data_IF_135771673608
#
_entry.id   IF_135771673608
#
_cell.length_a   1.000
_cell.length_b   1.000
_cell.length_c   1.000
_cell.angle_alpha   90.00
_cell.angle_beta   90.00
_cell.angle_gamma   90.00
#
_symmetry.space_group_name_H-M   'P 1'
#
loop_
_entity.id
_entity.type
_entity.pdbx_description
1 polymer ?
#
# COMPACT_ATOMS: atom_id res chain seq x y z
N UNK A 1 33.81 -50.29 11.99
CA UNK A 1 32.63 -49.14 11.37
C UNK A 1 32.01 -48.67 12.26
N UNK A 2 32.07 -47.13 12.05
CA UNK A 2 31.80 -46.46 13.27
C UNK A 2 30.19 -46.44 13.80
N UNK A 3 29.36 -46.45 14.99
CA UNK A 3 28.51 -46.65 15.19
C UNK A 3 27.06 -45.77 14.64
N UNK A 4 26.57 -46.61 14.24
CA UNK A 4 26.02 -45.96 13.14
C UNK A 4 24.31 -44.90 13.80
N UNK A 5 24.39 -45.17 15.07
CA UNK A 5 23.24 -44.61 15.88
C UNK A 5 23.91 -43.37 16.32
N UNK A 6 25.27 -43.17 16.70
CA UNK A 6 25.92 -42.23 17.19
C UNK A 6 25.93 -41.01 15.95
N UNK A 7 26.37 -41.54 14.75
CA UNK A 7 26.61 -40.75 13.61
C UNK A 7 25.21 -40.40 13.36
N UNK A 8 23.84 -40.47 13.43
CA UNK A 8 22.44 -40.46 13.03
C UNK A 8 22.23 -39.33 14.45
N UNK A 9 22.85 -39.64 15.94
CA UNK A 9 22.80 -38.33 16.75
C UNK A 9 23.42 -37.32 16.64
N UNK A 10 24.72 -37.35 16.12
CA UNK A 10 25.75 -36.30 15.82
C UNK A 10 24.93 -35.68 14.83
N UNK A 11 24.35 -36.06 13.70
CA UNK A 11 23.79 -35.37 12.75
C UNK A 11 22.19 -35.06 12.95
N UNK A 12 21.85 -35.42 14.17
CA UNK A 12 20.45 -35.08 14.69
C UNK A 12 20.86 -33.82 15.60
N UNK A 13 22.07 -33.39 16.28
CA UNK A 13 22.10 -32.39 17.14
C UNK A 13 22.50 -30.90 15.60
N UNK A 14 23.35 -31.68 15.13
CA UNK A 14 24.00 -30.42 13.84
C UNK A 14 24.03 -31.48 12.96
N UNK A 15 23.37 -30.92 11.73
CA UNK A 15 23.31 -31.37 10.25
C UNK A 15 24.71 -31.27 9.97
N UNK A 16 25.74 -32.56 9.33
CA UNK A 16 27.24 -33.00 9.35
C UNK A 16 28.24 -33.14 10.34
N UNK A 17 27.69 -33.24 11.76
CA UNK A 17 28.54 -33.61 12.69
C UNK A 17 28.39 -35.14 13.21
N UNK A 18 27.47 -35.72 12.52
CA UNK A 18 27.96 -37.43 11.83
C UNK A 18 28.63 -37.74 10.62
N UNK A 19 28.99 -37.13 10.00
CA UNK A 19 29.66 -37.05 8.55
C UNK A 19 31.02 -36.70 9.03
N UNK A 20 31.22 -35.75 9.86
CA UNK A 20 32.49 -35.70 10.53
C UNK A 20 33.06 -36.71 11.09
N UNK A 21 32.32 -37.28 12.23
CA UNK A 21 32.29 -37.93 13.10
C UNK A 21 32.65 -39.44 11.83
N UNK A 22 32.30 -39.94 11.10
CA UNK A 22 32.99 -40.75 10.10
C UNK A 22 33.42 -40.78 9.06
N UNK A 23 34.53 -39.45 9.25
CA UNK A 23 35.75 -39.31 8.49
C UNK A 23 35.17 -39.03 7.45
N UNK A 24 33.45 -38.68 6.93
CA UNK A 24 33.63 -38.32 5.78
C UNK A 24 33.31 -36.49 5.47
N UNK A 25 34.66 -35.89 5.40
CA UNK A 25 34.40 -34.27 5.82
C UNK A 25 33.80 -33.47 4.82
N UNK A 26 34.36 -33.90 3.47
CA UNK A 26 33.70 -33.22 2.85
C UNK A 26 31.71 -33.15 2.69
N UNK A 27 31.02 -34.29 2.65
CA UNK A 27 29.99 -34.27 3.18
C UNK A 27 29.44 -33.36 4.70
N UNK A 28 29.98 -33.70 5.39
CA UNK A 28 29.83 -33.04 6.49
C UNK A 28 29.80 -31.60 6.36
N UNK A 29 31.21 -30.72 5.62
CA UNK A 29 31.11 -29.37 5.54
C UNK A 29 29.67 -28.58 4.84
N UNK A 30 29.29 -29.77 3.77
CA UNK A 30 27.71 -29.19 3.07
C UNK A 30 26.68 -28.95 3.99
N UNK A 31 26.39 -30.24 4.57
CA UNK A 31 25.52 -29.72 5.86
C UNK A 31 26.22 -28.86 6.60
N UNK A 32 26.44 -28.74 6.87
CA UNK A 32 27.16 -27.90 8.02
C UNK A 32 27.04 -26.20 7.67
N UNK A 33 27.38 -26.28 6.13
CA UNK A 33 27.45 -24.69 5.78
C UNK A 33 26.20 -24.38 5.15
N UNK A 34 25.77 -25.75 4.13
CA UNK A 34 23.66 -25.50 4.54
C UNK A 34 23.07 -24.94 5.31
N UNK A 35 23.07 -25.44 6.85
CA UNK A 35 22.50 -25.39 8.10
C UNK A 35 22.91 -23.66 8.33
N UNK A 36 24.35 -23.66 8.88
CA UNK A 36 24.50 -22.29 9.40
C UNK A 36 23.99 -21.30 8.09
N UNK A 37 23.77 -21.43 6.61
CA UNK A 37 23.22 -20.81 5.72
C UNK A 37 21.45 -20.22 6.46
N UNK A 38 20.92 -21.30 6.46
CA UNK A 38 19.58 -21.25 7.19
C UNK A 38 19.56 -20.87 8.31
N UNK A 39 20.48 -21.03 9.58
CA UNK A 39 20.28 -20.24 10.57
C UNK A 39 20.74 -18.67 10.74
N UNK A 40 21.46 -17.86 9.46
CA UNK A 40 22.03 -16.96 9.37
C UNK A 40 20.78 -16.14 8.94
N UNK A 41 20.55 -16.72 7.67
CA UNK A 41 18.79 -15.86 7.30
C UNK A 41 18.08 -15.50 8.09
N UNK A 42 18.04 -16.67 9.48
CA UNK A 42 16.83 -16.75 10.52
C UNK A 42 17.38 -15.69 12.00
N UNK A 43 18.37 -15.28 11.50
CA UNK A 43 18.81 -14.86 12.57
C UNK A 43 19.72 -13.52 12.93
N UNK A 44 20.04 -12.88 11.47
CA UNK A 44 20.73 -11.64 11.16
C UNK A 44 20.36 -10.47 10.20
N UNK A 45 19.15 -10.89 9.55
CA UNK A 45 18.18 -9.60 8.76
C UNK A 45 17.20 -9.20 9.61
N UNK A 46 16.48 -7.96 9.60
CA UNK A 46 15.16 -7.68 10.73
C UNK A 46 14.38 -7.96 10.38
N UNK A 47 13.73 -9.86 10.78
CA UNK A 47 12.98 -10.55 10.64
C UNK A 47 12.80 -11.82 11.67
N UNK A 48 11.65 -10.69 12.65
CA UNK A 48 11.34 -11.36 13.69
C UNK A 48 10.23 -12.24 13.17
N UNK A 49 9.48 -12.40 12.34
CA UNK A 49 8.68 -13.06 11.43
C UNK A 49 9.23 -14.00 10.81
N UNK A 50 10.36 -14.81 10.89
CA UNK A 50 10.89 -15.96 10.53
C UNK A 50 10.80 -17.34 11.76
N UNK A 51 10.92 -16.42 12.84
CA UNK A 51 10.41 -17.05 14.03
C UNK A 51 9.36 -17.31 14.05
N UNK A 52 8.46 -16.51 13.64
CA UNK A 52 6.85 -16.44 13.93
C UNK A 52 5.92 -17.82 13.35
N UNK A 53 6.03 -18.71 14.17
CA UNK A 53 5.23 -19.85 13.64
C UNK A 53 3.70 -19.61 13.55
N UNK A 54 3.06 -18.18 13.45
CA UNK A 54 1.70 -17.99 12.94
C UNK A 54 1.87 -17.33 11.34
N UNK A 55 3.00 -16.89 10.94
CA UNK A 55 3.46 -16.64 9.83
C UNK A 55 3.42 -17.36 8.53
N UNK A 56 2.70 -17.86 8.23
CA UNK A 56 2.86 -18.78 6.06
C UNK A 56 4.02 -18.99 6.17
N UNK A 57 4.31 -17.53 5.76
CA UNK A 57 5.99 -17.71 5.45
C UNK A 57 7.23 -18.39 6.49
N UNK A 58 7.04 -18.46 7.53
CA UNK A 58 7.91 -19.14 8.44
C UNK A 58 7.77 -20.71 7.90
N UNK A 59 6.90 -21.40 7.42
CA UNK A 59 6.82 -22.17 7.28
C UNK A 59 7.95 -23.51 6.19
N UNK A 60 8.49 -22.22 5.17
CA UNK A 60 9.28 -22.67 3.86
C UNK A 60 10.78 -22.65 4.59
N UNK A 61 10.85 -22.46 5.69
CA UNK A 61 12.45 -22.11 6.71
C UNK A 61 12.15 -23.56 7.16
N UNK A 62 11.51 -23.29 8.03
CA UNK A 62 11.01 -24.59 9.13
C UNK A 62 10.88 -26.12 7.95
N UNK A 63 10.22 -26.32 6.77
CA UNK A 63 10.08 -27.16 6.05
C UNK A 63 11.58 -27.48 5.11
N UNK A 64 12.65 -26.46 4.96
CA UNK A 64 14.03 -26.36 4.63
C UNK A 64 14.95 -27.26 6.07
N UNK A 65 14.51 -26.61 7.20
CA UNK A 65 15.20 -27.45 8.25
C UNK A 65 14.97 -29.00 8.35
N UNK A 66 13.85 -28.90 8.59
CA UNK A 66 13.39 -30.67 8.14
C UNK A 66 13.54 -30.80 7.31
N UNK A 67 13.91 -30.59 6.04
CA UNK A 67 14.70 -31.81 4.95
C UNK A 67 15.90 -31.79 5.09
N UNK A 68 16.62 -31.15 5.34
CA UNK A 68 18.33 -30.83 5.55
C UNK A 68 18.83 -31.69 6.87
N UNK A 69 17.86 -31.45 8.19
CA UNK A 69 18.31 -32.45 9.57
C UNK A 69 17.64 -34.11 9.09
N UNK A 70 16.16 -34.70 8.58
CA UNK A 70 15.83 -35.57 8.12
C UNK A 70 17.24 -36.35 7.34
N UNK A 71 17.58 -35.67 6.13
CA UNK A 71 18.24 -36.34 5.14
C UNK A 71 20.11 -35.96 5.72
N UNK A 72 20.26 -35.52 6.49
CA UNK A 72 21.69 -35.45 7.28
C UNK A 72 21.74 -36.70 7.50
N UNK A 73 20.36 -36.98 8.57
CA UNK A 73 20.41 -38.14 9.69
C UNK A 73 20.96 -39.51 8.92
N UNK A 74 19.46 -39.17 7.99
CA UNK A 74 19.68 -40.70 7.27
C UNK A 74 20.96 -41.26 6.22
N UNK A 75 21.47 -40.14 5.37
CA UNK A 75 22.86 -40.46 5.15
C UNK A 75 24.04 -40.81 5.73
N UNK A 76 23.88 -39.85 6.91
CA UNK A 76 25.01 -40.00 7.97
C UNK A 76 25.17 -41.74 8.58
N UNK A 77 24.00 -42.25 8.64
CA UNK A 77 23.46 -43.19 9.12
C UNK A 77 23.63 -44.45 8.30
N UNK A 78 23.30 -44.16 7.18
CA UNK A 78 23.52 -45.27 5.69
C UNK A 78 25.22 -45.59 5.35
N UNK A 79 25.63 -44.24 5.26
CA UNK A 79 27.60 -44.28 5.30
C UNK A 79 28.29 -44.80 6.63
N UNK A 80 27.70 -44.68 7.62
CA UNK A 80 28.02 -45.27 9.01
C UNK A 80 28.21 -47.09 8.73
N UNK A 81 27.58 -47.38 8.04
CA UNK A 81 26.79 -48.81 7.98
C UNK A 81 27.47 -49.97 7.21
N UNK A 82 28.27 -48.70 6.30
CA UNK A 82 29.59 -49.86 5.28
C UNK A 82 29.09 -50.09 3.91
N UNK A 83 28.00 -49.23 3.49
CA UNK A 83 27.01 -49.53 2.56
C UNK A 83 27.78 -48.72 1.12
N UNK A 84 29.29 -49.45 0.94
CA UNK A 84 30.15 -48.56 0.07
C UNK A 84 30.02 -49.10 -1.52
N UNK A 85 29.44 -49.85 -2.10
CA UNK A 85 28.86 -50.09 -3.54
C UNK A 85 28.08 -49.92 -4.54
N UNK A 86 27.67 -48.16 -3.98
CA UNK A 86 26.68 -47.74 -5.11
C UNK A 86 27.42 -46.90 -4.95
N UNK A 87 28.48 -46.25 -4.97
CA UNK A 87 29.44 -45.04 -4.31
C UNK A 87 30.10 -44.55 -5.35
N UNK A 88 30.32 -44.55 -6.61
CA UNK A 88 31.15 -44.09 -7.73
C UNK A 88 30.18 -42.72 -9.03
N UNK A 89 28.96 -43.36 -8.71
CA UNK A 89 27.63 -42.85 -9.64
C UNK A 89 26.88 -41.80 -8.64
N UNK A 90 26.95 -41.71 -7.37
CA UNK A 90 26.15 -40.77 -6.51
C UNK A 90 26.50 -39.43 -5.79
N UNK A 91 28.18 -39.65 -5.70
CA UNK A 91 28.80 -37.83 -5.33
C UNK A 91 27.80 -37.00 -6.11
N UNK A 92 27.84 -36.63 -7.27
CA UNK A 92 27.84 -35.80 -8.02
C UNK A 92 26.43 -35.15 -7.83
N UNK A 93 25.27 -36.55 -7.68
CA UNK A 93 24.09 -36.22 -7.91
C UNK A 93 23.22 -35.77 -6.63
N UNK A 94 24.44 -36.41 -5.04
CA UNK A 94 23.93 -35.84 -4.29
C UNK A 94 23.79 -34.46 -3.72
N UNK A 95 25.38 -33.79 -4.04
CA UNK A 95 25.42 -32.71 -3.47
C UNK A 95 24.84 -31.69 -4.93
N UNK A 96 24.47 -32.71 -5.97
CA UNK A 96 23.48 -30.92 -6.90
C UNK A 96 21.79 -31.22 -6.35
N UNK A 97 21.31 -31.86 -5.73
CA UNK A 97 20.13 -32.59 -5.11
C UNK A 97 20.21 -31.70 -3.81
N UNK A 98 20.83 -32.29 -2.90
CA UNK A 98 20.37 -31.63 -1.32
C UNK A 98 21.15 -30.24 -1.55
N UNK A 99 22.25 -29.61 -1.97
CA UNK A 99 22.57 -28.29 -2.32
C UNK A 99 21.97 -27.40 -3.29
N UNK A 100 21.21 -28.08 -4.26
CA UNK A 100 20.31 -27.56 -4.99
C UNK A 100 19.10 -26.94 -4.43
N UNK A 101 18.58 -28.27 -4.02
CA UNK A 101 17.35 -27.95 -3.12
C UNK A 101 17.13 -27.06 -2.06
N UNK A 102 18.19 -26.81 -0.93
CA UNK A 102 18.47 -25.92 -0.22
C UNK A 102 18.97 -24.77 -0.81
N UNK A 103 19.60 -24.63 -1.83
CA UNK A 103 20.32 -23.68 -2.35
C UNK A 103 18.45 -22.75 -3.46
N UNK A 104 17.52 -23.75 -4.01
CA UNK A 104 16.25 -23.21 -4.58
C UNK A 104 15.27 -23.22 -2.93
N UNK A 105 15.57 -23.45 -2.34
CA UNK A 105 14.48 -23.50 -1.22
C UNK A 105 14.82 -22.20 -0.40
N UNK A 106 16.35 -21.75 -0.03
CA UNK A 106 16.46 -20.61 0.14
C UNK A 106 16.79 -19.27 -0.34
N UNK A 107 16.98 -19.58 -1.99
CA UNK A 107 17.04 -18.48 -3.15
C UNK A 107 15.53 -17.95 -2.85
N UNK A 108 14.31 -18.98 -3.08
CA UNK A 108 13.18 -19.05 -3.15
C UNK A 108 12.44 -18.33 -1.77
N UNK A 109 13.03 -18.93 -0.95
CA UNK A 109 12.89 -18.48 0.60
C UNK A 109 13.10 -16.67 0.67
N UNK A 110 14.56 -16.46 0.46
CA UNK A 110 14.80 -15.07 0.13
C UNK A 110 14.05 -14.24 -1.02
N UNK A 111 13.88 -14.45 -2.06
CA UNK A 111 12.76 -14.10 -3.06
C UNK A 111 11.07 -14.01 -2.05
N UNK A 112 10.45 -15.02 -1.83
CA UNK A 112 9.50 -14.51 -0.98
C UNK A 112 9.61 -13.75 0.42
N UNK A 113 10.26 -13.68 0.79
CA UNK A 113 11.05 -13.01 2.25
C UNK A 113 11.21 -11.55 2.32
N UNK A 114 12.07 -11.00 0.98
CA UNK A 114 12.62 -9.89 0.81
C UNK A 114 11.22 -9.44 -0.04
N UNK A 115 10.71 -10.17 -0.75
CA UNK A 115 8.80 -9.89 -1.35
C UNK A 115 9.46 -9.76 -2.45
N UNK A 116 10.77 -9.85 -3.18
CA UNK A 116 10.09 -10.47 -4.40
C UNK A 116 9.58 -11.25 -5.59
N UNK A 117 9.29 -12.18 -4.89
CA UNK A 117 7.94 -12.95 -5.02
C UNK A 117 6.73 -13.43 -4.31
N UNK A 118 5.71 -12.88 -4.64
CA UNK A 118 4.68 -13.34 -4.00
C UNK A 118 3.49 -14.59 -4.40
N UNK A 119 3.26 -15.38 -4.47
CA UNK A 119 3.31 -16.42 -5.58
C UNK A 119 1.71 -16.71 -5.32
N UNK A 120 1.12 -16.48 -4.13
CA UNK A 120 -0.20 -16.73 -3.34
C UNK A 120 -1.14 -15.89 -2.71
N UNK A 121 -0.85 -14.31 -3.62
CA UNK A 121 -1.84 -13.24 -2.89
C UNK A 121 -2.89 -12.96 -3.45
N UNK A 122 -3.76 -13.81 -3.75
CA UNK A 122 -4.96 -13.56 -4.76
C UNK A 122 -6.17 -14.76 -4.16
N UNK A 123 -6.40 -14.06 -2.88
CA UNK A 123 -8.48 -14.42 -2.79
C UNK A 123 -8.05 -12.89 -1.81
N UNK A 124 -8.79 -11.61 -2.52
CA UNK A 124 -9.51 -10.99 -1.44
C UNK A 124 -11.20 -11.38 -1.56
N UNK A 125 -11.42 -10.88 -0.90
CA UNK A 125 -13.17 -11.26 -0.88
C UNK A 125 -14.06 -10.25 -0.92
N UNK A 126 -13.55 -9.33 -1.70
CA UNK A 126 -14.17 -8.21 -2.37
C UNK A 126 -14.34 -8.88 -4.05
N UNK A 127 -15.62 -9.05 -4.28
CA UNK A 127 -15.82 -9.47 -5.60
C UNK A 127 -15.76 -7.41 -6.58
N UNK A 128 -15.12 -8.15 -7.68
CA UNK A 128 -14.87 -7.16 -8.93
C UNK A 128 -16.16 -6.96 -9.44
N UNK A 129 -16.76 -5.55 -9.59
CA UNK A 129 -18.11 -5.77 -10.29
C UNK A 129 -17.79 -4.62 -11.64
N UNK A 130 -16.57 -4.78 -12.45
CA UNK A 130 -16.51 -4.30 -13.12
C UNK A 130 -15.63 -2.65 -13.20
N UNK A 131 -15.40 -1.99 -14.50
CA UNK A 131 -15.48 -0.49 -14.64
C UNK A 131 -16.64 0.34 -14.74
N UNK A 132 -17.21 1.28 -13.73
CA UNK A 132 -18.44 1.91 -13.54
C UNK A 132 -18.29 3.28 -14.19
N UNK A 133 -16.98 3.68 -14.52
CA UNK A 133 -16.41 5.16 -15.31
C UNK A 133 -15.40 4.54 -16.25
N UNK A 134 -16.05 5.24 -17.42
CA UNK A 134 -14.80 4.65 -18.23
C UNK A 134 -14.89 6.75 -18.96
N UNK A 135 -13.51 7.09 -19.18
CA UNK A 135 -13.42 8.25 -19.76
C UNK A 135 -13.91 8.42 -21.28
N UNK A 136 -15.25 8.31 -21.51
CA UNK A 136 -15.30 8.77 -23.11
C UNK A 136 -15.32 10.17 -23.32
N UNK A 137 -15.31 11.35 -22.53
CA UNK A 137 -14.94 12.63 -21.96
C UNK A 137 -13.40 12.69 -21.87
N UNK A 138 -12.76 13.93 -22.77
CA UNK A 138 -11.69 14.43 -22.85
C UNK A 138 -10.98 14.69 -21.59
N UNK A 139 -11.22 13.94 -20.54
CA UNK A 139 -10.52 14.00 -19.20
C UNK A 139 -9.75 13.06 -17.94
N UNK A 140 -8.74 13.33 -18.01
CA UNK A 140 -8.38 12.13 -16.44
C UNK A 140 -9.59 12.40 -15.82
N UNK A 141 -9.51 11.35 -14.82
CA UNK A 141 -10.49 11.37 -13.77
C UNK A 141 -9.89 10.44 -12.84
N UNK A 142 -9.56 11.22 -11.60
CA UNK A 142 -8.88 10.18 -10.36
C UNK A 142 -9.78 10.73 -9.03
N UNK A 143 -9.09 10.39 -7.78
CA UNK A 143 -9.43 10.54 -6.79
C UNK A 143 -10.84 10.40 -6.59
N UNK A 144 -11.87 9.67 -6.62
CA UNK A 144 -13.30 9.98 -6.62
C UNK A 144 -13.37 9.53 -5.01
N UNK A 145 -14.84 10.63 -4.85
CA UNK A 145 -14.93 10.74 -3.56
C UNK A 145 -16.51 10.62 -3.57
N UNK A 146 -17.06 9.93 -2.50
CA UNK A 146 -18.49 10.00 -2.37
C UNK A 146 -19.46 9.97 -0.95
N UNK A 147 -20.22 11.20 -1.63
CA UNK A 147 -21.49 11.30 -0.40
C UNK A 147 -22.69 10.97 -1.12
N UNK A 148 -23.63 10.68 0.20
CA UNK A 148 -24.94 10.02 0.11
C UNK A 148 -25.56 11.72 0.63
N UNK A 149 -26.88 12.05 -0.52
CA UNK A 149 -27.92 12.88 -0.08
C UNK A 149 -28.81 12.72 0.51
N UNK A 150 -29.75 13.36 0.85
CA UNK A 150 -30.69 13.38 2.13
C UNK A 150 -31.55 12.11 1.34
N UNK A 151 -32.35 12.09 -0.48
CA UNK A 151 -32.88 11.24 -0.82
C UNK A 151 -32.50 9.98 -1.01
N UNK A 152 -31.12 9.83 -0.32
CA UNK A 152 -30.20 8.64 -0.37
C UNK A 152 -29.89 8.19 -1.61
N UNK A 153 -29.88 9.19 -2.69
CA UNK A 153 -29.09 9.03 -4.00
C UNK A 153 -27.54 9.30 -3.73
N UNK A 154 -26.62 9.37 -4.17
CA UNK A 154 -25.28 9.81 -4.12
C UNK A 154 -24.94 10.64 -5.09
N UNK A 155 -24.12 11.31 -4.67
CA UNK A 155 -22.60 11.87 -5.78
C UNK A 155 -21.44 11.13 -5.50
N UNK A 156 -20.70 11.76 -6.62
CA UNK A 156 -19.23 11.34 -7.00
C UNK A 156 -18.62 12.39 -6.92
N UNK A 157 -18.05 12.86 -6.36
CA UNK A 157 -16.60 14.13 -7.12
C UNK A 157 -15.61 13.61 -7.17
N UNK A 158 -14.99 14.33 -8.51
CA UNK A 158 -13.15 13.40 -8.96
C UNK A 158 -12.43 14.42 -9.30
N UNK A 159 -11.63 14.30 -8.92
CA UNK A 159 -10.09 15.22 -9.38
C UNK A 159 -10.41 14.51 -10.89
N UNK A 160 -10.50 15.81 -11.91
CA UNK A 160 -10.06 15.94 -13.24
C UNK A 160 -9.04 17.16 -13.83
N UNK A 161 -8.95 16.53 -15.28
CA UNK A 161 -8.03 17.67 -16.47
C UNK A 161 -8.51 17.47 -17.04
N UNK A 162 -8.65 19.02 -18.09
CA UNK A 162 -9.06 18.44 -19.53
C UNK A 162 -7.65 17.82 -20.44
N UNK A 163 -8.42 17.43 -21.27
CA UNK A 163 -7.29 16.43 -22.27
C UNK A 163 -5.58 17.92 -22.92
N UNK A 164 -6.99 18.67 -22.89
CA UNK A 164 -5.69 19.97 -23.95
C UNK A 164 -5.17 20.53 -22.86
N UNK A 165 -5.23 20.84 -21.62
CA UNK A 165 -4.72 21.37 -20.62
C UNK A 165 -4.85 20.97 -19.03
N UNK A 166 -3.29 20.10 -19.28
CA UNK A 166 -3.16 19.36 -17.98
C UNK A 166 -2.65 19.84 -16.87
N UNK A 167 -2.54 21.73 -17.51
CA UNK A 167 -2.12 22.40 -16.09
C UNK A 167 -2.81 23.20 -15.30
N UNK A 168 -4.33 22.49 -15.44
CA UNK A 168 -5.47 23.44 -14.47
C UNK A 168 -6.25 21.89 -13.97
N UNK A 169 -6.27 21.70 -12.80
CA UNK A 169 -6.85 20.21 -11.80
C UNK A 169 -8.49 21.24 -11.54
N UNK A 170 -9.46 20.05 -11.85
CA UNK A 170 -10.70 21.12 -11.57
C UNK A 170 -11.26 19.35 -11.42
N UNK A 171 -12.62 19.47 -10.11
CA UNK A 171 -13.77 18.98 -9.68
C UNK A 171 -14.72 18.36 -10.79
N UNK A 172 -15.01 17.37 -11.18
CA UNK A 172 -15.95 16.66 -11.64
C UNK A 172 -17.30 15.96 -10.67
N UNK A 173 -18.42 15.88 -11.10
CA UNK A 173 -19.01 15.25 -10.32
C UNK A 173 -20.34 14.22 -11.34
N UNK A 174 -20.93 13.57 -10.83
CA UNK A 174 -21.70 12.10 -11.16
C UNK A 174 -22.74 11.67 -10.21
N UNK A 175 -23.73 11.61 -10.98
CA UNK A 175 -24.82 10.91 -9.82
C UNK A 175 -25.26 9.77 -10.08
N UNK A 176 -25.68 9.17 -9.25
CA UNK A 176 -26.23 7.30 -9.03
C UNK A 176 -27.57 7.31 -8.00
N UNK A 177 -27.92 6.88 -8.15
CA UNK A 177 -29.56 6.06 -7.50
C UNK A 177 -29.12 4.79 -7.13
N UNK A 178 -28.25 4.15 -7.23
CA UNK A 178 -28.03 2.75 -6.99
C UNK A 178 -26.24 2.55 -6.28
N UNK A 179 -25.41 3.84 -7.13
CA UNK A 179 -23.84 3.75 -6.55
C UNK A 179 -23.32 2.60 -7.74
N UNK A 180 -24.13 1.88 -8.69
CA UNK A 180 -23.62 1.08 -9.91
C UNK A 180 -23.31 2.29 -11.16
N UNK A 181 -24.11 2.77 -11.57
CA UNK A 181 -24.77 3.49 -12.77
C UNK A 181 -24.59 4.61 -11.90
N UNK A 182 -23.42 5.53 -12.70
CA UNK A 182 -23.15 7.23 -12.82
C UNK A 182 -23.80 7.75 -14.11
N UNK A 183 -23.77 8.75 -13.70
CA UNK A 183 -24.67 9.74 -14.67
C UNK A 183 -23.57 10.79 -14.26
N UNK A 184 -22.51 11.60 -15.29
CA UNK A 184 -22.20 12.46 -15.40
C UNK A 184 -22.94 13.83 -15.24
N UNK A 185 -22.51 15.13 -14.25
CA UNK A 185 -22.86 16.06 -14.35
C UNK A 185 -22.12 17.28 -14.09
N UNK A 186 -21.38 17.25 -14.93
CA UNK A 186 -20.23 18.34 -15.29
C UNK A 186 -18.89 18.77 -14.60
N UNK A 187 -18.58 20.01 -14.85
CA UNK A 187 -17.22 20.34 -14.19
C UNK A 187 -18.90 21.35 -12.67
N UNK A 188 -18.07 20.92 -11.03
CA UNK A 188 -18.32 21.35 -10.27
C UNK A 188 -17.76 22.51 -9.53
N UNK A 189 -15.97 22.54 -9.91
CA UNK A 189 -15.31 23.95 -9.02
C UNK A 189 -14.10 23.55 -10.13
N UNK A 190 -13.66 24.89 -10.70
CA UNK A 190 -12.53 25.02 -11.42
C UNK A 190 -11.10 25.45 -10.53
N UNK A 191 -10.04 24.96 -10.68
CA UNK A 191 -9.08 24.99 -9.74
C UNK A 191 -8.89 24.36 -8.54
N UNK A 192 -9.79 22.95 -8.24
CA UNK A 192 -9.81 22.42 -7.80
C UNK A 192 -9.34 20.90 -7.38
N UNK A 193 -8.71 20.33 -6.71
CA UNK A 193 -8.17 18.99 -7.07
C UNK A 193 -8.05 18.20 -5.62
N UNK A 194 -8.36 16.64 -5.70
CA UNK A 194 -8.39 15.89 -4.64
C UNK A 194 -9.59 16.44 -3.54
N UNK A 195 -10.63 16.14 -4.28
CA UNK A 195 -11.89 16.77 -3.12
C UNK A 195 -12.13 15.81 -2.27
N UNK A 196 -12.83 16.18 -0.77
CA UNK A 196 -13.61 15.50 -0.11
C UNK A 196 -14.82 16.03 0.77
N UNK A 197 -15.43 14.86 0.65
CA UNK A 197 -16.86 16.20 0.41
C UNK A 197 -18.07 15.00 2.10
N UNK A 198 -18.44 16.32 2.49
CA UNK A 198 -19.45 15.81 3.63
C UNK A 198 -21.39 16.56 3.74
N UNK A 199 -21.49 15.76 3.28
CA UNK A 199 -23.26 15.99 3.94
C UNK A 199 -23.82 17.01 4.90
N UNK A 200 -24.46 18.26 5.27
CA UNK A 200 -24.29 18.81 6.15
C UNK A 200 -25.85 18.72 7.12
N UNK A 201 -26.48 18.90 8.09
CA UNK A 201 -27.60 18.95 8.61
C UNK A 201 -28.55 19.55 7.85
N UNK A 202 -28.47 20.55 7.30
CA UNK A 202 -29.72 21.56 6.22
C UNK A 202 -29.68 21.15 4.62
N UNK A 203 -28.65 19.50 4.50
CA UNK A 203 -28.55 18.67 3.46
C UNK A 203 -27.79 19.27 2.13
N UNK A 204 -27.40 20.31 2.64
CA UNK A 204 -26.17 20.65 1.31
C UNK A 204 -24.94 19.77 1.85
N UNK A 205 -24.11 20.19 0.90
CA UNK A 205 -22.68 19.28 0.93
C UNK A 205 -21.78 20.53 0.93
N UNK A 206 -20.60 20.22 1.90
CA UNK A 206 -19.78 21.04 2.00
C UNK A 206 -18.42 20.23 1.75
N UNK A 207 -17.99 20.40 0.33
CA UNK A 207 -16.76 19.69 -0.51
C UNK A 207 -15.72 20.69 -0.16
N UNK A 208 -14.90 19.88 0.48
CA UNK A 208 -12.68 20.62 0.37
C UNK A 208 -12.14 20.02 -0.28
N UNK A 209 -11.37 20.69 -0.95
CA UNK A 209 -10.33 20.96 -2.20
C UNK A 209 -9.09 21.27 -1.86
N UNK A 210 -7.95 20.53 -2.51
CA UNK A 210 -6.84 21.53 -2.10
C UNK A 210 -6.60 22.74 -3.44
N UNK A 211 -6.08 23.54 -3.06
CA UNK A 211 -5.78 24.46 -3.75
C UNK A 211 -4.75 25.56 -3.55
N UNK A 212 -3.26 25.18 -4.74
CA UNK A 212 -2.53 25.69 -4.19
C UNK A 212 -1.73 27.04 -5.25
N UNK A 213 -1.43 28.11 -4.92
CA UNK A 213 -1.53 29.22 -5.37
C UNK A 213 0.37 29.67 -5.58
N UNK A 214 0.77 30.88 -5.99
CA UNK A 214 2.02 31.11 -6.07
C UNK A 214 2.48 31.94 -3.96
N UNK A 215 1.27 32.41 -3.80
CA UNK A 215 1.36 32.84 -2.53
C UNK A 215 1.04 31.72 -1.56
N UNK A 216 -0.42 30.92 -1.36
CA UNK A 216 -0.92 29.80 -0.84
C UNK A 216 -1.08 28.66 -1.11
N UNK A 217 -0.74 27.79 0.22
CA UNK A 217 -1.31 26.19 -0.01
C UNK A 217 -2.14 25.84 0.78
N UNK A 218 -3.03 25.08 0.58
CA UNK A 218 -3.92 23.48 1.60
C UNK A 218 -5.24 23.79 1.37
N UNK A 219 -5.86 23.74 2.15
CA UNK A 219 -7.30 23.48 1.80
C UNK A 219 -8.31 24.31 1.86
N UNK A 220 -9.28 24.62 0.99
CA UNK A 220 -10.38 25.42 1.13
C UNK A 220 -11.53 24.43 0.83
N UNK A 221 -12.72 25.48 0.96
CA UNK A 221 -14.01 24.29 0.93
C UNK A 221 -15.11 25.25 0.02
N UNK A 222 -16.19 24.37 -0.37
CA UNK A 222 -17.44 25.26 -1.27
C UNK A 222 -18.68 24.57 -0.30
N UNK A 223 -20.00 25.43 -0.41
CA UNK A 223 -21.01 24.53 -0.16
C UNK A 223 -21.76 24.59 -1.42
N UNK A 224 -22.45 23.60 -1.47
CA UNK A 224 -23.35 23.06 -2.29
C UNK A 224 -24.72 23.64 -2.76
N UNK A 225 -25.29 24.29 -3.64
CA UNK A 225 -27.24 23.82 -3.56
C UNK A 225 -27.36 22.27 -3.23
N UNK A 226 -29.05 22.26 -3.04
CA UNK A 226 -28.95 20.83 -2.15
C UNK A 226 -29.10 19.68 -2.97
N UNK A 227 -29.18 19.88 -4.40
CA UNK A 227 -29.11 18.87 -5.80
C UNK A 227 -27.57 18.22 -5.43
N UNK A 228 -26.68 19.20 -4.92
CA UNK A 228 -25.19 18.74 -4.84
C UNK A 228 -24.43 18.96 -5.81
N UNK A 229 -25.30 19.91 -6.97
CA UNK A 229 -24.42 20.34 -8.45
C UNK A 229 -23.47 21.73 -8.51
N UNK A 230 -24.33 22.57 -7.91
CA UNK A 230 -23.95 23.93 -7.81
C UNK A 230 -23.40 24.55 -6.72
N UNK A 231 -21.84 24.85 -6.86
CA UNK A 231 -20.74 24.90 -5.48
C UNK A 231 -20.77 26.36 -5.28
N UNK A 232 -20.46 27.23 -4.57
CA UNK A 232 -20.37 28.27 -3.45
C UNK A 232 -19.11 28.35 -3.02
N UNK A 233 -17.90 28.59 -3.47
CA UNK A 233 -16.53 28.64 -2.66
C UNK A 233 -16.69 29.77 -1.45
N UNK A 234 -16.50 29.62 -0.27
CA UNK A 234 -16.44 29.28 0.79
C UNK A 234 -14.62 30.58 1.35
N UNK A 235 -14.78 31.79 1.82
CA UNK A 235 -14.22 32.56 1.07
C UNK A 235 -12.78 31.86 2.53
N UNK A 236 -10.99 31.75 2.48
CA UNK A 236 -10.14 31.69 2.55
C UNK A 236 -9.64 30.33 3.09
N UNK A 237 -8.75 29.28 3.32
CA UNK A 237 -8.43 28.70 3.93
C UNK A 237 -9.05 27.99 4.76
N UNK A 238 -9.32 26.74 4.86
CA UNK A 238 -9.78 25.90 6.17
C UNK A 238 -8.27 25.58 6.80
N UNK A 239 -7.56 25.21 6.12
CA UNK A 239 -6.04 24.64 6.63
C UNK A 239 -5.11 24.95 5.73
N UNK A 240 -3.78 25.74 5.89
CA UNK A 240 -3.14 26.07 5.42
C UNK A 240 -1.77 25.47 6.07
N UNK A 241 -0.95 25.40 4.72
CA UNK A 241 0.74 24.51 5.06
C UNK A 241 1.91 25.33 4.22
N UNK A 242 2.74 25.47 4.72
CA UNK A 242 3.97 26.36 4.28
C UNK A 242 4.22 26.13 3.21
N UNK A 243 3.81 24.72 2.29
CA UNK A 243 4.46 25.18 1.15
C UNK A 243 4.18 26.34 0.33
N UNK A 244 4.81 26.82 -0.26
CA UNK A 244 4.39 27.48 -1.49
C UNK A 244 4.71 26.70 -3.19
N UNK A 245 4.08 26.51 -3.75
CA UNK A 245 4.05 25.59 -5.03
C UNK A 245 5.36 25.45 -5.45
N UNK A 246 6.55 24.85 -4.85
CA UNK A 246 7.80 24.49 -5.38
C UNK A 246 7.68 23.29 -6.16
N UNK A 247 7.70 23.39 -7.25
CA UNK A 247 7.24 21.84 -8.65
C UNK A 247 8.79 21.45 -8.20
N UNK A 248 10.14 21.90 -7.59
CA UNK A 248 11.20 21.82 -7.42
C UNK A 248 11.77 20.95 -6.34
N UNK A 249 12.38 20.07 -6.67
CA UNK A 249 12.23 18.92 -5.48
C UNK A 249 13.41 19.52 -4.61
N UNK A 250 14.72 20.38 -4.90
CA UNK A 250 15.70 21.06 -4.16
C UNK A 250 14.90 21.79 -2.83
N UNK A 251 13.50 21.88 -3.18
CA UNK A 251 12.72 22.73 -2.12
C UNK A 251 11.98 21.47 -0.84
N UNK A 252 12.22 20.20 -1.34
CA UNK A 252 12.03 19.52 -0.22
C UNK A 252 13.01 18.80 0.54
N UNK A 253 12.56 19.00 2.32
CA UNK A 253 13.34 18.48 3.17
C UNK A 253 13.59 17.06 3.12
N UNK A 254 14.89 16.99 3.51
CA UNK A 254 15.28 15.57 3.76
C UNK A 254 13.98 15.10 4.76
N UNK A 255 13.58 13.70 4.90
CA UNK A 255 12.73 12.95 5.37
C UNK A 255 13.18 12.99 6.58
N UNK A 256 11.88 12.97 7.13
CA UNK A 256 12.25 13.47 8.84
C UNK A 256 10.95 12.78 9.84
N UNK A 257 11.16 12.15 10.84
CA UNK A 257 10.19 11.75 12.07
C UNK A 257 9.67 12.85 12.67
N UNK A 258 7.95 12.70 12.88
CA UNK A 258 7.40 13.45 12.74
C UNK A 258 6.84 13.25 14.75
N UNK A 259 7.69 14.65 15.44
CA UNK A 259 7.15 14.32 17.13
C UNK A 259 6.04 15.35 17.34
N UNK A 260 5.01 14.68 18.24
CA UNK A 260 4.37 15.27 18.86
C UNK A 260 3.30 15.61 17.44
N UNK A 261 2.66 17.28 17.20
CA UNK A 261 1.68 17.58 16.62
C UNK A 261 2.49 18.39 15.02
N UNK A 262 3.54 18.48 15.30
CA UNK A 262 4.51 19.08 14.44
C UNK A 262 3.76 20.34 13.97
N UNK A 263 4.67 20.96 12.77
CA UNK A 263 3.91 22.76 12.68
C UNK A 263 3.21 22.48 11.42
N UNK A 264 2.10 23.03 10.66
CA UNK A 264 1.65 22.70 9.65
C UNK A 264 2.33 23.45 8.61
N UNK A 265 3.21 25.08 8.99
CA UNK A 265 4.16 25.60 8.26
C UNK A 265 5.42 24.11 7.62
N UNK A 266 5.48 23.63 8.23
CA UNK A 266 6.46 22.40 7.73
C UNK A 266 6.00 21.25 6.71
N UNK A 267 4.88 21.60 6.88
CA UNK A 267 4.09 20.69 5.46
C UNK A 267 4.41 21.30 4.18
N UNK A 268 4.89 20.69 3.42
CA UNK A 268 5.91 21.18 1.97
C UNK A 268 4.23 20.98 0.65
N UNK A 269 3.68 19.64 1.13
CA UNK A 269 2.41 19.69 -0.19
C UNK A 269 1.67 18.74 1.15
N UNK A 270 -0.01 19.16 0.49
CA UNK A 270 -1.02 18.12 1.13
C UNK A 270 -1.81 17.39 0.09
N UNK A 271 -2.56 16.14 0.01
CA UNK A 271 -3.00 16.09 -1.24
C UNK A 271 -4.42 14.63 -0.82
N UNK A 272 -5.13 14.14 -1.66
CA UNK A 272 -5.66 12.98 -1.51
C UNK A 272 -6.76 13.16 -0.23
N UNK A 273 -7.28 14.16 -0.12
CA UNK A 273 -8.02 14.60 1.36
C UNK A 273 -9.28 13.25 1.57
N UNK A 274 -9.60 12.52 2.84
CA UNK A 274 -10.56 11.50 2.99
C UNK A 274 -11.03 11.91 4.59
N UNK A 275 -12.43 12.55 4.77
CA UNK A 275 -13.08 13.14 5.46
C UNK A 275 -13.87 11.96 6.14
N UNK A 276 -14.28 11.93 7.55
CA UNK A 276 -15.14 11.10 8.52
C UNK A 276 -15.61 11.73 9.50
N UNK A 277 -17.06 11.72 9.54
CA UNK A 277 -18.09 12.44 10.62
C UNK A 277 -17.51 11.30 11.85
N UNK A 278 -16.88 11.84 13.44
CA UNK A 278 -16.68 11.41 13.95
C UNK A 278 -17.39 11.19 14.81
N UNK A 279 -17.83 10.29 15.84
CA UNK A 279 -19.38 9.77 16.82
C UNK A 279 -19.63 10.63 17.48
N UNK A 280 -18.28 11.59 18.49
CA UNK A 280 -18.60 12.23 19.53
C UNK A 280 -18.90 13.84 18.64
N UNK A 281 -19.27 14.11 17.79
CA UNK A 281 -19.49 15.02 16.98
C UNK A 281 -17.83 15.58 16.27
N UNK A 282 -18.27 16.43 15.01
CA UNK A 282 -17.09 17.16 14.42
C UNK A 282 -16.52 16.02 13.22
N UNK A 283 -15.36 16.21 12.57
CA UNK A 283 -14.71 15.76 11.12
C UNK A 283 -13.49 15.48 11.82
N UNK A 284 -12.72 14.48 11.36
CA UNK A 284 -11.50 14.15 10.79
C UNK A 284 -11.17 14.15 9.18
N UNK A 285 -10.20 14.71 8.58
CA UNK A 285 -9.54 14.69 7.55
C UNK A 285 -8.17 13.90 7.36
N UNK A 286 -8.04 12.86 6.63
CA UNK A 286 -6.67 12.01 6.91
C UNK A 286 -6.56 12.75 5.19
N UNK A 287 -5.48 13.05 5.35
CA UNK A 287 -4.54 13.98 3.57
C UNK A 287 -3.21 13.37 4.05
N UNK A 288 -2.61 12.82 3.08
CA UNK A 288 -1.46 12.63 2.18
C UNK A 288 -0.42 14.12 2.66
N UNK A 289 1.06 13.90 3.82
CA UNK A 289 2.45 14.69 3.14
C UNK A 289 2.87 14.33 2.52
N UNK A 290 3.02 14.81 1.49
CA UNK A 290 4.26 14.62 0.36
C UNK A 290 5.33 15.87 0.27
N UNK A 291 6.11 15.65 -0.34
CA UNK A 291 7.37 16.98 -0.50
C UNK A 291 8.64 16.57 0.12
N UNK A 292 8.67 15.64 0.58
CA UNK A 292 10.01 15.19 1.36
C UNK A 292 11.24 14.66 0.65
N UNK A 293 11.84 14.34 0.31
CA UNK A 293 13.19 13.75 0.09
C UNK A 293 13.69 12.89 0.81
N UNK A 294 13.32 11.48 -0.34
CA UNK A 294 13.86 10.39 -0.12
C UNK A 294 15.58 10.19 0.07
N UNK A 295 16.28 9.01 1.18
CA UNK A 295 17.29 9.16 1.10
C UNK A 295 18.20 7.81 -0.21
N UNK A 296 18.87 9.31 -0.91
CA UNK A 296 19.49 8.52 -1.89
C UNK A 296 20.40 7.66 -1.74
N UNK A 297 20.98 7.24 -0.44
CA UNK A 297 22.03 6.61 -0.17
C UNK A 297 21.02 4.59 0.05
N UNK A 298 19.48 4.72 0.39
CA UNK A 298 18.57 3.73 0.46
C UNK A 298 18.28 3.53 -0.93
N UNK A 299 17.17 4.45 -1.51
CA UNK A 299 17.23 4.27 -2.76
C UNK A 299 17.73 4.70 -4.21
N UNK A 300 19.26 4.84 -3.93
CA UNK A 300 19.67 5.23 -5.15
C UNK A 300 19.39 5.94 -6.48
N UNK A 301 19.45 5.89 -7.63
CA UNK A 301 18.87 6.57 -8.47
C UNK A 301 17.04 6.34 -8.93
N UNK A 302 16.68 5.67 -7.61
CA UNK A 302 15.14 5.63 -8.10
C UNK A 302 14.24 6.83 -6.60
N UNK A 303 15.39 6.97 -5.87
CA UNK A 303 15.01 7.97 -5.34
C UNK A 303 13.85 8.98 -5.76
N UNK A 304 12.59 8.91 -4.63
CA UNK A 304 11.75 9.48 -5.18
C UNK A 304 11.04 10.36 -3.98
N UNK A 305 10.43 11.78 -4.05
CA UNK A 305 9.63 11.95 -2.99
C UNK A 305 8.65 10.85 -2.70
N UNK A 306 9.21 10.83 -0.55
CA UNK A 306 8.33 10.23 0.18
C UNK A 306 7.20 10.87 0.38
N UNK A 307 5.67 9.95 0.71
CA UNK A 307 4.88 10.11 1.34
C UNK A 307 3.96 9.55 2.50
N UNK A 308 3.55 10.08 3.44
CA UNK A 308 2.99 9.79 4.40
C UNK A 308 1.22 10.25 4.62
N UNK A 309 0.85 9.29 5.43
CA UNK A 309 -0.77 9.62 5.70
C UNK A 309 -0.96 10.71 7.14
N UNK A 310 -1.22 11.57 6.96
CA UNK A 310 -1.60 12.50 8.47
C UNK A 310 -3.07 12.48 8.78
N UNK A 311 -3.10 13.40 9.59
CA UNK A 311 -4.73 13.97 9.79
C UNK A 311 -4.95 15.19 10.39
N UNK A 312 -6.22 16.18 10.16
CA UNK A 312 -6.64 17.33 10.91
C UNK A 312 -7.37 17.41 11.63
N UNK A 313 -8.40 17.52 12.35
CA UNK A 313 -9.97 17.48 13.11
C UNK A 313 -10.02 19.13 13.04
N UNK A 314 -11.41 18.77 12.99
CA UNK A 314 -12.51 20.35 13.40
C UNK A 314 -14.08 19.77 13.93
N UNK A 315 -14.21 20.75 14.57
CA UNK A 315 -16.13 20.47 15.45
C UNK A 315 -16.84 20.79 14.24
N UNK A 316 -16.69 22.10 13.73
CA UNK A 316 -17.31 22.99 13.19
C UNK A 316 -17.43 22.83 11.30
N UNK A 317 -16.62 22.03 10.95
CA UNK A 317 -15.70 21.93 9.65
C UNK A 317 -14.96 22.68 9.00
N UNK A 318 -15.14 24.10 9.68
CA UNK A 318 -14.31 25.38 9.59
C UNK A 318 -13.12 25.58 9.87
N UNK A 319 -12.78 25.20 10.71
CA UNK A 319 -11.67 25.86 11.72
C UNK A 319 -10.84 24.15 12.25
N UNK A 320 -9.64 23.73 11.05
CA UNK A 320 -9.14 22.66 11.38
C UNK A 320 -7.62 22.27 12.01
N UNK A 321 -7.86 21.71 12.77
CA UNK A 321 -6.24 21.67 13.71
C UNK A 321 -5.44 19.83 13.30
N UNK A 322 -4.30 20.28 13.27
CA UNK A 322 -3.80 19.34 12.92
C UNK A 322 -3.37 18.32 14.27
N UNK A 323 -3.44 17.09 13.72
CA UNK A 323 -3.35 15.54 14.84
C UNK A 323 -1.77 15.37 15.06
N UNK A 324 -1.57 15.17 16.13
CA UNK A 324 -0.07 14.57 16.51
C UNK A 324 -0.08 12.91 15.92
N UNK A 325 1.44 12.97 15.26
CA UNK A 325 2.18 12.06 14.62
C UNK A 325 1.48 11.25 13.65
N UNK A 326 1.16 10.39 13.25
CA UNK A 326 1.45 10.15 11.19
C UNK A 326 0.23 8.78 11.63
N UNK A 327 -0.39 8.38 10.29
CA UNK A 327 -1.40 7.47 10.58
C UNK A 327 -0.73 6.60 10.03
N UNK A 328 -0.33 6.71 8.93
CA UNK A 328 0.31 5.57 8.44
C UNK A 328 1.79 6.62 7.66
N UNK A 329 3.10 5.55 8.55
CA UNK A 329 4.91 6.19 7.76
C UNK A 329 5.12 4.99 6.65
N UNK A 330 5.98 6.06 6.07
CA UNK A 330 6.49 5.61 4.37
C UNK A 330 7.04 4.34 4.82
N UNK A 331 7.63 4.24 6.09
CA UNK A 331 8.86 3.54 6.34
C UNK A 331 8.01 2.55 7.74
N UNK A 332 7.06 1.94 7.52
CA UNK A 332 6.16 1.73 8.39
C UNK A 332 6.25 -0.08 8.21
N UNK A 333 6.18 -1.22 8.75
CA UNK A 333 6.35 -2.10 7.84
C UNK A 333 4.79 -2.87 7.21
N UNK A 334 4.89 -3.66 6.41
CA UNK A 334 5.37 -3.70 5.59
C UNK A 334 5.87 -2.87 4.17
N UNK A 335 6.17 -1.78 4.69
CA UNK A 335 6.21 -0.97 3.93
C UNK A 335 7.34 -0.28 3.57
N UNK A 336 8.64 -0.72 4.25
CA UNK A 336 9.97 -0.21 4.61
C UNK A 336 10.71 -0.01 3.32
N UNK A 337 10.56 -1.01 1.91
CA UNK A 337 11.34 -0.31 0.97
C UNK A 337 10.25 0.24 -0.05
N UNK A 338 9.15 0.63 -0.07
CA UNK A 338 8.40 2.08 -0.65
C UNK A 338 8.57 3.09 -0.59
N UNK A 339 7.97 3.78 -1.27
CA UNK A 339 8.23 5.41 -1.02
C UNK A 339 6.81 6.40 -1.17
N UNK A 340 5.77 4.99 -1.39
CA UNK A 340 4.82 5.89 -1.38
C UNK A 340 3.50 5.41 -0.95
N UNK A 341 3.01 6.27 0.13
CA UNK A 341 1.65 5.95 0.90
C UNK A 341 0.52 7.15 0.75
N UNK A 342 -0.31 6.82 -0.05
CA UNK A 342 -1.12 7.96 -0.73
C UNK A 342 -2.53 7.79 -0.79
N UNK A 343 -3.79 8.50 -0.46
CA UNK A 343 -4.92 8.22 -1.28
C UNK A 343 -5.62 7.06 0.01
N UNK A 344 -5.93 7.77 1.13
CA UNK A 344 -6.69 6.65 2.29
C UNK A 344 -8.65 6.46 2.04
N UNK A 345 -9.00 6.00 2.20
CA UNK A 345 -9.97 5.55 2.58
C UNK A 345 -10.22 5.20 4.27
N UNK A 346 -11.02 6.00 4.73
CA UNK A 346 -11.48 5.38 5.98
C UNK A 346 -12.70 4.97 6.50
N UNK A 347 -13.20 4.16 7.26
CA UNK A 347 -14.40 3.89 7.10
C UNK A 347 -14.73 2.54 8.76
N UNK A 348 -15.03 3.05 9.56
CA UNK A 348 -15.41 2.75 10.68
C UNK A 348 -16.63 1.50 10.93
N UNK A 349 -16.01 0.24 11.15
CA UNK A 349 -16.64 -1.40 11.10
C UNK A 349 -16.75 -1.61 12.27
N UNK A 350 -17.64 -1.93 13.06
CA UNK A 350 -17.80 -1.97 14.82
C UNK A 350 -17.40 -0.84 15.59
N UNK A 351 -15.95 -1.87 16.27
CA UNK A 351 -15.47 -0.98 17.08
C UNK A 351 -14.19 -0.09 16.49
N UNK A 352 -13.44 -0.91 15.17
CA UNK A 352 -12.76 -0.45 14.54
C UNK A 352 -12.69 0.36 13.13
N UNK A 353 -11.56 1.65 13.27
CA UNK A 353 -11.26 1.62 11.63
C UNK A 353 -10.39 1.21 10.93
N UNK A 354 -11.26 1.11 9.74
CA UNK A 354 -10.53 0.44 8.22
C UNK A 354 -9.69 1.46 7.82
N UNK A 355 -8.67 1.71 7.25
CA UNK A 355 -8.36 2.88 6.35
C UNK A 355 -7.92 1.82 5.25
N UNK A 356 -7.97 1.91 4.21
CA UNK A 356 -7.80 1.77 2.70
C UNK A 356 -6.85 2.78 1.82
N UNK A 357 -5.58 2.23 1.65
CA UNK A 357 -5.42 3.03 0.88
C UNK A 357 -4.15 2.37 0.27
N UNK A 358 -3.31 3.76 -0.77
CA UNK A 358 -2.34 2.89 -1.92
C UNK A 358 -1.09 3.07 -1.48
N UNK A 359 -0.34 2.12 -1.82
CA UNK A 359 1.51 1.96 -1.42
C UNK A 359 1.88 1.62 -2.49
N UNK A 360 3.16 2.38 -2.47
CA UNK A 360 3.73 1.06 -4.00
C UNK A 360 5.44 1.74 -3.98
N UNK A 361 6.38 1.71 -5.13
CA UNK A 361 7.60 2.35 -4.94
C UNK A 361 7.64 3.45 -5.81
N UNK A 362 8.71 4.04 -6.07
CA UNK A 362 8.67 4.95 -7.04
C UNK A 362 7.90 5.13 -8.65
N UNK A 363 7.47 5.92 -8.92
CA UNK A 363 6.71 5.36 -10.61
C UNK A 363 7.51 4.56 -11.32
N UNK A 364 8.87 5.29 -11.17
CA UNK A 364 9.93 4.41 -12.55
C UNK A 364 10.13 3.18 -12.11
N UNK A 365 10.03 2.71 -10.67
CA UNK A 365 10.52 1.44 -10.07
C UNK A 365 8.59 0.57 -10.42
N UNK A 366 7.98 0.91 -10.01
CA UNK A 366 6.68 0.63 -10.64
C UNK A 366 6.41 -0.07 -12.20
N UNK A 367 7.37 0.50 -13.34
CA UNK A 367 7.27 0.23 -14.56
C UNK A 367 7.97 -1.34 -14.47
N UNK A 368 8.82 -2.15 -13.43
CA UNK A 368 9.23 -3.51 -13.63
C UNK A 368 7.65 -3.78 -13.26
N UNK A 369 7.48 -4.71 -14.00
CA UNK A 369 5.89 -5.86 -13.96
C UNK A 369 6.23 -6.22 -12.73
N UNK A 370 7.32 -7.15 -12.29
CA UNK A 370 6.98 -7.91 -10.94
C UNK A 370 6.94 -7.01 -9.48
N UNK A 371 7.30 -5.44 -9.48
CA UNK A 371 7.51 -4.50 -8.71
C UNK A 371 5.48 -4.80 -8.27
N UNK A 372 5.06 -3.98 -9.53
CA UNK A 372 3.82 -3.47 -9.81
C UNK A 372 2.51 -4.45 -9.39
N UNK A 373 3.06 -5.85 -10.13
CA UNK A 373 2.05 -6.63 -9.69
C UNK A 373 1.90 -7.61 -8.33
N UNK A 374 2.81 -7.38 -7.83
CA UNK A 374 3.48 -8.14 -6.13
C UNK A 374 3.07 -7.19 -5.06
N UNK A 375 3.17 -6.04 -5.41
CA UNK A 375 3.32 -4.91 -3.70
C UNK A 375 2.20 -3.90 -4.63
N UNK A 376 2.76 -3.28 -5.30
CA UNK A 376 1.83 -1.96 -5.64
C UNK A 376 0.57 -2.30 -5.78
N UNK A 377 -0.06 -1.28 -4.88
CA UNK A 377 -1.52 -0.99 -4.98
C UNK A 377 -2.27 -0.44 -3.84
N UNK A 378 -3.58 -1.26 -3.17
CA UNK A 378 -4.41 -0.98 -2.16
C UNK A 378 -3.66 -2.33 -1.25
N UNK A 379 -3.99 -1.37 0.38
CA UNK A 379 -3.63 -1.87 1.43
C UNK A 379 -4.90 -1.38 2.68
N UNK A 380 -4.93 -2.66 3.58
CA UNK A 380 -5.54 -2.01 4.79
C UNK A 380 -4.62 -2.24 6.07
N UNK A 381 -5.01 -1.03 6.90
CA UNK A 381 -4.83 -1.05 8.36
C UNK A 381 -5.71 -0.89 8.91
N UNK A 382 -5.42 -1.19 10.23
CA UNK A 382 -6.74 -1.31 11.50
C UNK A 382 -6.12 -0.51 12.65
N UNK A 383 -7.36 0.40 13.06
CA UNK A 383 -6.85 1.31 14.17
C UNK A 383 -8.19 1.57 15.17
N UNK A 384 -7.71 1.28 16.37
CA UNK A 384 -9.18 1.38 16.96
C UNK A 384 -9.32 2.63 17.94
N UNK A 385 -8.36 3.52 17.54
CA UNK A 385 -8.93 4.77 17.78
C UNK A 385 -8.87 5.68 16.67
N UNK A 386 -8.59 5.57 15.26
CA UNK A 386 -8.36 6.20 14.19
C UNK A 386 -7.11 6.98 14.03
N UNK A 387 -6.29 6.74 15.21
CA UNK A 387 -4.98 7.64 15.45
C UNK A 387 -3.52 6.81 14.83
N UNK A 388 -3.73 5.58 15.48
CA UNK A 388 -2.63 4.42 15.66
C UNK A 388 -2.97 3.43 14.55
N UNK A 389 -2.59 3.07 13.66
CA UNK A 389 -2.82 2.26 12.81
C UNK A 389 -2.09 1.58 12.52
N UNK A 390 -2.76 -0.23 12.22
CA UNK A 390 -1.32 -1.73 12.03
C UNK A 390 -1.66 -1.73 10.60
N UNK A 391 -0.54 -2.09 10.07
CA UNK A 391 -1.28 -2.18 8.31
C UNK A 391 -1.20 -3.87 8.48
N UNK A 392 -2.30 -4.65 7.58
CA UNK A 392 -2.11 -5.65 7.25
C UNK A 392 -0.97 -6.24 6.41
N UNK A 393 -0.20 -7.27 6.88
CA UNK A 393 0.75 -7.49 5.62
C UNK A 393 0.58 -8.40 4.42
N UNK A 394 -0.48 -7.59 3.73
CA UNK A 394 -0.92 -8.41 2.32
C UNK A 394 -1.47 -6.87 1.94
N UNK A 395 -0.63 -6.97 0.29
CA UNK A 395 -2.01 -6.00 -0.63
C UNK A 395 -3.08 -6.35 -0.86
N UNK A 396 -3.98 -5.88 -0.91
CA UNK A 396 -5.64 -6.67 -0.93
C UNK A 396 -5.48 -6.19 -2.34
N UNK A 397 -5.75 -5.22 -3.59
CA UNK A 397 -6.53 -5.24 -4.71
C UNK A 397 -5.20 -4.00 -4.92
N UNK A 398 -5.09 -4.17 -6.97
CA UNK A 398 -4.50 -3.50 -7.56
C UNK A 398 -5.60 -2.26 -8.06
N UNK A 399 -4.82 -1.38 -8.26
CA UNK A 399 -5.41 0.59 -8.74
C UNK A 399 -5.18 1.40 -7.33
N UNK A 400 -5.61 2.60 -7.56
CA UNK A 400 -5.23 3.63 -6.68
C UNK A 400 -6.63 4.67 -6.32
N UNK A 401 -6.42 5.10 -5.15
CA UNK A 401 -7.43 6.25 -5.06
C UNK A 401 -8.53 5.30 -4.61
N UNK A 402 -8.48 4.35 -3.25
CA UNK A 402 -9.72 4.11 -2.75
C UNK A 402 -11.09 5.02 -2.26
N UNK A 403 -12.06 4.82 -2.96
CA UNK A 403 -13.26 5.13 -1.74
C UNK A 403 -14.56 4.34 -1.62
N UNK A 404 -15.20 4.47 -0.44
CA UNK A 404 -16.15 3.53 0.06
C UNK A 404 -17.33 3.95 0.30
N UNK A 405 -18.18 3.22 -0.30
CA UNK A 405 -19.76 3.73 -0.04
C UNK A 405 -19.71 2.03 1.30
N UNK A 406 -20.42 2.27 2.25
CA UNK A 406 -20.83 1.56 3.15
C UNK A 406 -22.22 1.89 3.52
N UNK A 407 -22.81 0.61 3.51
CA UNK A 407 -24.04 0.54 3.57
C UNK A 407 -24.57 -0.57 4.92
N UNK A 408 -25.58 -0.88 5.92
CA UNK A 408 -25.83 -1.84 6.80
C UNK A 408 -25.17 -3.16 6.16
N UNK A 409 -25.68 -3.37 5.05
CA UNK A 409 -25.32 -4.40 4.28
C UNK A 409 -24.63 -5.06 3.81
N UNK A 410 -23.78 -3.88 3.32
CA UNK A 410 -22.28 -4.39 2.52
C UNK A 410 -21.20 -2.74 2.06
N UNK A 411 -20.31 -3.48 1.66
CA UNK A 411 -19.53 -2.13 1.31
C UNK A 411 -18.92 -2.58 -0.22
N UNK A 412 -18.99 -1.25 -0.91
CA UNK A 412 -18.17 -1.14 -2.12
C UNK A 412 -17.40 -0.01 -2.33
N UNK A 413 -15.68 -0.58 -2.55
CA UNK A 413 -14.79 -0.01 -2.79
C UNK A 413 -14.88 0.77 -4.24
N UNK A 414 -14.50 2.24 -4.89
CA UNK A 414 -14.29 2.33 -5.68
C UNK A 414 -12.68 3.03 -6.07
N UNK A 415 -11.84 2.56 -7.21
CA UNK A 415 -10.70 2.57 -7.57
C UNK A 415 -10.52 3.47 -8.54
N UNK A 416 -9.51 4.16 -8.55
CA UNK A 416 -8.92 4.39 -10.00
C UNK A 416 -8.09 3.75 -10.80
N UNK A 417 -7.79 3.34 -12.21
CA UNK A 417 -7.18 2.67 -12.46
C UNK A 417 -6.91 3.52 -13.87
N UNK A 418 -5.69 3.37 -14.50
CA UNK A 418 -5.27 3.81 -15.95
C UNK A 418 -5.51 2.81 -16.56
N UNK A 419 -6.60 3.40 -17.96
CA UNK A 419 -6.78 2.28 -18.89
C UNK A 419 -6.58 3.13 -20.13
N UNK A 420 -6.19 3.00 -20.99
CA UNK A 420 -5.93 3.40 -22.25
C UNK A 420 -7.75 4.24 -22.98
N UNK A 421 -7.97 5.76 -22.65
CA UNK A 421 -8.99 6.61 -23.44
C UNK A 421 -9.28 5.77 -24.68
N UNK A 422 -10.96 5.89 -25.01
CA UNK A 422 -10.96 5.85 -26.81
C UNK A 422 -10.59 7.19 -27.25
N UNK A 423 -9.57 6.46 -28.53
CA UNK A 423 -9.21 7.46 -29.97
C UNK A 423 -10.34 9.18 -29.81
N UNK A 424 -11.71 9.14 -30.43
CA UNK A 424 -12.95 10.10 -30.52
C UNK A 424 -13.52 10.14 -28.73
N UNK A 425 -12.65 10.75 -28.05
CA UNK A 425 -13.27 11.20 -26.22
C UNK A 425 -14.32 12.64 -26.97
N UNK A 426 -15.23 12.82 -26.11
CA UNK A 426 -16.40 13.95 -26.26
C UNK A 426 -15.57 14.68 -25.37
N UNK A 427 -16.04 16.37 -25.48
CA UNK A 427 -15.94 17.21 -24.20
C UNK A 427 -17.26 17.29 -23.57
N UNK A 428 -17.13 17.29 -22.61
CA UNK A 428 -17.92 17.03 -21.26
C UNK A 428 -18.56 18.02 -20.66
N UNK A 429 -18.15 19.11 -21.69
CA UNK A 429 -19.10 20.81 -21.05
C UNK A 429 -19.48 21.40 -22.19
N UNK A 430 -19.14 20.66 -23.54
CA UNK A 430 -19.63 21.16 -24.41
C UNK A 430 -21.23 19.89 -25.01
N UNK A 431 -20.86 18.76 -24.36
CA UNK A 431 -21.60 18.23 -24.12
C UNK A 431 -23.11 18.39 -23.62
N UNK A 432 -22.78 18.97 -22.24
CA UNK A 432 -23.62 18.90 -21.09
C UNK A 432 -24.46 20.76 -21.63
N UNK A 433 -23.30 21.79 -22.13
CA UNK A 433 -24.32 22.54 -22.87
C UNK A 433 -25.36 22.53 -24.31
N UNK A 434 -25.02 21.07 -25.05
CA UNK A 434 -25.82 21.03 -26.06
C UNK A 434 -26.69 19.36 -25.62
N UNK A 435 -26.96 19.12 -24.57
CA UNK A 435 -28.36 18.40 -24.50
C UNK A 435 -29.77 18.94 -25.13
N UNK A 436 -30.23 17.45 -25.96
CA UNK A 436 -31.29 18.40 -26.38
C UNK A 436 -32.82 18.33 -25.06
#
# INVERSE_FOLDING_TARGET
MKNQKNSALLSLLFPGLGHLYIKKYADGLVFIIATAFLWYVMLFHQYSQALNFSSPRSYIFWLGFVIVYCYAIADSYRKAGGEANIAKKTFSTHLFVVGGIAFLFVASGLLVFKGYWRPFSYSSDWKNEGTVITSEYCNMMANPEIVQLSDGSWMMYTHGWPRKDTSRNDVYGYSSRDGLRWKAEGMMIEKASMPTAVQLPDGRIRLYFVRNTAEASGMMSALSSPDGLHFSIENGYRFLIGGGATKDISGFKPFYSVIGRGDPKDITTMAHLNIIKLEQGGYRIFFDEGGMRADVRKYGDKAWPMWRVRSITSQDGLDWTLEPGVRIEVEQPPLAEMQRVSSSAVVKIGDEYHMYFSAGFSPWEDLQPWKRWAWSGIYEAISKDGLNFSIIDKRLLSGSDPVIIQTKDWFRMYLSRSEPGPDNCINIESWIKNKP
#
